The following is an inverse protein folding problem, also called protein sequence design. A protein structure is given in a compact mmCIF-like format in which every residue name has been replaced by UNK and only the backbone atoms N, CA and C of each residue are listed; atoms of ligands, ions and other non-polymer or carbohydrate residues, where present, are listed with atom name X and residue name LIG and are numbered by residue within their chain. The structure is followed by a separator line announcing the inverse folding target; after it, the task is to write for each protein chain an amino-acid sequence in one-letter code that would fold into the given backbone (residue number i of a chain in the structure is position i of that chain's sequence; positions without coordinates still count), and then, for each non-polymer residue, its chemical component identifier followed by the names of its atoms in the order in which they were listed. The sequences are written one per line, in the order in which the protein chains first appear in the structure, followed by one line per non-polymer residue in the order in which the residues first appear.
data_IF_552288222066
#
_entry.id   IF_552288222066
#
_cell.length_a   1.000
_cell.length_b   1.000
_cell.length_c   1.000
_cell.angle_alpha   90.00
_cell.angle_beta   90.00
_cell.angle_gamma   90.00
#
_symmetry.space_group_name_H-M   'P 1'
#
loop_
_entity.id
_entity.type
_entity.pdbx_description
1 polymer ?
#
# COMPACT_ATOMS: atom_id res chain seq x y z
N UNK A 1 -5.03 15.91 -28.30
CA UNK A 1 -4.69 15.19 -26.91
C UNK A 1 -3.47 14.54 -26.40
N UNK A 2 -2.71 14.84 -26.74
CA UNK A 2 -1.12 15.07 -26.15
C UNK A 2 -1.10 15.19 -24.66
N UNK A 3 -0.91 16.71 -24.84
CA UNK A 3 -0.68 17.92 -23.85
C UNK A 3 -0.72 17.48 -22.43
N UNK A 4 -1.90 16.52 -21.66
CA UNK A 4 -2.29 15.91 -20.85
C UNK A 4 -1.37 15.14 -20.00
N UNK A 5 -1.15 14.09 -20.63
CA UNK A 5 -0.34 13.15 -20.80
C UNK A 5 1.18 13.32 -20.29
N UNK A 6 1.29 14.07 -21.41
CA UNK A 6 2.92 14.69 -20.86
C UNK A 6 3.19 15.28 -19.55
N UNK A 7 2.37 15.95 -19.42
CA UNK A 7 2.02 17.28 -17.58
C UNK A 7 2.31 16.36 -16.97
N UNK A 8 1.24 15.21 -16.82
CA UNK A 8 1.42 14.79 -16.03
C UNK A 8 2.97 13.64 -15.25
N UNK A 9 3.11 12.94 -16.52
CA UNK A 9 4.63 12.64 -16.56
C UNK A 9 5.90 13.34 -16.20
N UNK A 10 5.39 14.60 -16.49
CA UNK A 10 6.84 15.67 -15.89
C UNK A 10 6.62 16.12 -14.48
N UNK A 11 5.48 16.43 -14.08
CA UNK A 11 4.99 16.75 -12.97
C UNK A 11 5.54 15.23 -11.76
N UNK A 12 5.16 13.94 -12.00
CA UNK A 12 5.71 13.04 -11.07
C UNK A 12 6.89 13.01 -11.35
N UNK A 13 8.05 13.51 -12.19
CA UNK A 13 9.15 13.41 -12.84
C UNK A 13 9.93 14.06 -11.59
N UNK A 14 8.91 15.46 -11.20
CA UNK A 14 9.44 16.57 -10.52
C UNK A 14 9.08 16.29 -8.82
N UNK A 15 8.06 16.01 -8.81
CA UNK A 15 7.43 15.72 -7.33
C UNK A 15 7.38 13.93 -6.79
N UNK A 16 8.91 13.14 -6.49
CA UNK A 16 8.51 12.18 -6.24
C UNK A 16 7.69 11.84 -5.27
N UNK A 17 6.36 11.90 -5.21
CA UNK A 17 5.71 11.70 -4.35
C UNK A 17 5.43 10.04 -4.29
N UNK A 18 5.99 9.46 -3.66
CA UNK A 18 6.51 8.16 -3.20
C UNK A 18 4.99 7.54 -2.93
N UNK A 19 3.69 7.28 -3.65
CA UNK A 19 2.28 7.22 -3.37
C UNK A 19 3.06 6.13 -3.53
N UNK A 20 1.82 5.60 -4.35
CA UNK A 20 0.71 4.15 -4.04
C UNK A 20 1.64 3.28 -4.68
N UNK A 21 2.51 3.80 -5.96
CA UNK A 21 3.69 1.95 -5.85
C UNK A 21 4.24 1.48 -4.87
N UNK A 22 4.68 2.53 -3.95
CA UNK A 22 5.73 2.15 -3.09
C UNK A 22 5.41 1.42 -1.76
N UNK A 23 3.66 1.98 -1.58
CA UNK A 23 2.68 1.00 -0.84
C UNK A 23 2.33 -0.44 -1.49
N UNK A 24 2.07 -0.64 -2.37
CA UNK A 24 1.83 -1.87 -2.89
C UNK A 24 3.43 -2.80 -3.20
N UNK A 25 3.99 -1.98 -3.38
CA UNK A 25 5.81 -3.30 -3.42
C UNK A 25 6.13 -3.34 -1.80
N UNK A 26 5.78 -2.57 -1.40
CA UNK A 26 6.31 -3.00 0.51
C UNK A 26 5.47 -3.84 1.31
N UNK A 27 4.29 -4.10 0.52
CA UNK A 27 3.30 -5.89 0.95
C UNK A 27 3.74 -6.64 0.82
N UNK A 28 4.92 -7.01 -0.46
CA UNK A 28 5.39 -8.40 -1.06
C UNK A 28 6.92 -8.48 -0.38
N UNK A 29 7.04 -7.18 0.18
CA UNK A 29 9.06 -7.66 1.04
C UNK A 29 8.94 -8.25 2.45
N UNK A 30 8.00 -8.07 3.05
CA UNK A 30 7.79 -8.07 4.86
C UNK A 30 7.69 -9.60 4.67
N UNK A 31 7.07 -10.07 3.57
CA UNK A 31 6.97 -11.73 3.33
C UNK A 31 7.93 -12.64 4.18
N UNK A 32 9.18 -12.34 3.86
CA UNK A 32 10.14 -13.01 3.89
C UNK A 32 11.30 -13.46 5.37
N UNK A 33 10.88 -12.57 6.11
CA UNK A 33 11.79 -12.32 7.37
C UNK A 33 10.90 -12.45 8.68
N UNK A 34 9.66 -12.29 8.64
CA UNK A 34 9.44 -11.88 10.46
C UNK A 34 9.09 -13.51 10.87
N UNK A 35 9.98 -13.38 12.25
CA UNK A 35 9.58 -14.21 13.02
C UNK A 35 8.09 -14.66 13.24
N UNK A 36 8.09 -16.45 13.67
CA UNK A 36 6.97 -16.76 13.75
C UNK A 36 6.39 -16.59 15.01
N UNK A 37 5.09 -15.91 15.87
CA UNK A 37 4.49 -16.05 17.27
C UNK A 37 3.67 -16.73 16.80
N UNK A 38 2.85 -17.69 18.03
CA UNK A 38 1.84 -19.00 17.91
C UNK A 38 0.87 -18.05 18.26
N UNK A 39 -0.60 -17.42 17.27
CA UNK A 39 -1.78 -17.05 17.60
C UNK A 39 -2.76 -18.12 17.73
N UNK A 40 -3.45 -17.56 18.68
CA UNK A 40 -4.61 -17.89 19.25
C UNK A 40 -5.70 -17.82 18.55
N UNK A 41 -6.71 -18.12 18.03
CA UNK A 41 -7.80 -17.75 16.67
C UNK A 41 -9.03 -17.48 17.55
N UNK A 42 -8.84 -17.61 18.48
CA UNK A 42 -10.36 -17.45 19.57
C UNK A 42 -11.48 -16.14 20.18
N UNK A 43 -10.51 -14.95 19.72
CA UNK A 43 -11.57 -13.58 19.93
C UNK A 43 -12.07 -13.06 18.96
N UNK A 44 -13.28 -12.53 18.25
CA UNK A 44 -13.68 -11.51 17.67
C UNK A 44 -13.67 -10.31 18.48
N UNK A 45 -12.83 -9.84 18.56
CA UNK A 45 -12.78 -8.54 19.59
C UNK A 45 -11.56 -8.13 18.05
N UNK A 46 -12.02 -6.33 18.17
CA UNK A 46 -11.80 -5.67 17.50
C UNK A 46 -10.80 -4.53 17.88
N UNK A 47 -10.15 -4.11 17.48
CA UNK A 47 -9.19 -2.50 18.03
C UNK A 47 -9.49 -1.58 17.11
N UNK A 48 -9.15 -0.50 17.45
CA UNK A 48 -9.53 1.12 16.87
C UNK A 48 -7.72 1.11 16.21
N UNK A 49 -7.30 1.49 14.89
CA UNK A 49 -5.97 1.52 14.49
C UNK A 49 -5.99 2.69 13.90
N UNK A 50 -5.73 3.76 14.52
CA UNK A 50 -5.50 5.10 14.10
C UNK A 50 -3.92 5.53 13.61
N UNK A 51 -4.34 6.35 12.16
CA UNK A 51 -2.95 6.54 11.80
C UNK A 51 -3.07 8.38 11.28
N UNK A 52 -2.07 8.63 12.40
CA UNK A 52 -2.39 10.22 12.15
C UNK A 52 -1.87 11.16 11.23
N UNK A 53 -0.48 10.57 10.38
CA UNK A 53 -0.19 11.13 9.25
C UNK A 53 -0.82 10.85 8.17
N UNK A 54 -1.63 9.63 7.61
CA UNK A 54 -2.46 9.64 6.80
C UNK A 54 -3.88 10.19 6.98
N UNK A 55 -4.29 10.09 8.21
CA UNK A 55 -5.34 11.18 9.16
C UNK A 55 -6.49 10.43 8.72
N UNK A 56 -6.52 9.05 9.21
CA UNK A 56 -7.61 8.25 9.00
C UNK A 56 -7.47 7.52 10.70
N UNK A 57 -8.79 6.71 11.54
CA UNK A 57 -8.87 5.42 11.47
C UNK A 57 -9.77 4.65 11.19
N UNK A 58 -9.70 3.70 11.38
CA UNK A 58 -10.61 2.23 11.12
C UNK A 58 -10.74 1.16 12.07
N UNK A 59 -11.12 0.23 12.36
CA UNK A 59 -11.37 -0.59 13.13
C UNK A 59 -11.04 -2.27 12.27
N UNK A 60 -9.90 -2.81 13.12
CA UNK A 60 -9.50 -3.85 12.40
C UNK A 60 -9.78 -4.71 14.00
N UNK A 61 -9.46 -6.20 13.08
CA UNK A 61 -9.59 -7.30 13.85
C UNK A 61 -8.12 -7.36 15.29
N UNK A 62 -8.28 -7.74 16.50
CA UNK A 62 -7.46 -7.81 17.54
C UNK A 62 -6.07 -8.33 17.43
N UNK A 63 -6.75 -9.43 16.65
CA UNK A 63 -5.21 -10.91 15.94
C UNK A 63 -4.49 -9.72 15.01
N UNK A 64 -5.08 -8.75 14.39
CA UNK A 64 -3.78 -8.13 13.19
C UNK A 64 -2.85 -6.96 14.15
N UNK A 65 -1.64 -7.56 13.41
CA UNK A 65 -0.62 -6.56 14.44
C UNK A 65 -0.32 -5.43 13.90
N UNK A 66 -0.30 -4.35 14.10
CA UNK A 66 -0.17 -3.10 13.76
C UNK A 66 1.37 -3.04 14.15
N UNK A 67 2.25 -2.63 12.99
CA UNK A 67 4.05 -2.83 12.52
C UNK A 67 4.24 -1.01 12.52
N UNK A 68 4.38 -0.27 13.42
CA UNK A 68 5.24 1.13 12.67
C UNK A 68 6.37 0.74 11.89
N UNK A 69 6.23 2.00 11.12
CA UNK A 69 7.69 2.59 9.95
C UNK A 69 8.87 2.79 10.71
N UNK A 70 8.68 3.01 11.70
CA UNK A 70 9.77 2.84 12.91
C UNK A 70 10.75 1.47 12.66
N UNK A 71 9.46 0.54 13.63
CA UNK A 71 10.08 -1.18 13.77
C UNK A 71 10.56 -1.56 12.10
N UNK A 72 9.73 -1.53 11.46
CA UNK A 72 10.19 -1.45 10.13
C UNK A 72 11.38 -1.62 9.42
N UNK A 73 11.85 -0.22 9.63
CA UNK A 73 13.06 0.70 9.24
C UNK A 73 14.64 0.12 10.27
N UNK A 74 13.92 -0.63 11.12
CA UNK A 74 14.87 -1.05 11.94
C UNK A 74 15.52 -2.69 11.65
N UNK A 75 14.59 -3.58 11.01
CA UNK A 75 14.65 -4.51 10.53
C UNK A 75 15.20 -4.50 8.90
N UNK A 76 14.81 -3.57 8.41
CA UNK A 76 15.74 -3.04 6.81
C UNK A 76 16.84 -2.80 6.98
N UNK A 77 17.05 -1.98 8.03
CA UNK A 77 18.56 -1.69 7.90
C UNK A 77 19.79 -2.28 8.26
N UNK A 78 18.99 -3.63 8.43
CA UNK A 78 19.69 -4.86 8.46
C UNK A 78 19.30 -6.28 8.39
N UNK A 79 18.67 -5.91 6.56
CA UNK A 79 18.40 -7.35 6.04
C UNK A 79 18.78 -8.67 6.23
N UNK A 80 19.10 -9.45 6.50
CA UNK A 80 20.06 -10.73 6.54
C UNK A 80 20.06 -11.25 4.87
N UNK A 81 20.63 -11.27 4.82
CA UNK A 81 21.55 -12.27 3.36
C UNK A 81 20.44 -12.94 2.46
N UNK A 82 19.17 -13.50 3.23
CA UNK A 82 18.11 -14.01 2.81
C UNK A 82 17.61 -13.19 1.92
N UNK A 83 16.81 -11.71 2.49
CA UNK A 83 16.40 -11.15 2.08
C UNK A 83 16.97 -10.50 0.36
N UNK A 84 18.51 -10.21 0.80
CA UNK A 84 18.67 -9.83 -0.30
C UNK A 84 19.05 -10.51 -1.50
N UNK A 85 18.75 -11.61 -1.19
CA UNK A 85 19.07 -12.15 -2.74
C UNK A 85 17.95 -12.46 -3.41
N UNK A 86 16.93 -12.30 -2.69
CA UNK A 86 15.15 -11.93 -3.25
C UNK A 86 14.86 -10.88 -3.79
N UNK A 87 15.19 -9.68 -3.73
CA UNK A 87 14.85 -8.76 -3.51
C UNK A 87 15.82 -7.88 -4.51
N UNK A 88 15.48 -7.01 -5.60
CA UNK A 88 16.31 -6.04 -6.17
C UNK A 88 16.56 -4.84 -5.33
N UNK A 89 17.96 -4.44 -5.58
CA UNK A 89 18.60 -3.13 -4.80
C UNK A 89 17.29 -2.24 -5.05
N UNK A 90 17.18 -1.73 -5.94
CA UNK A 90 15.86 -0.77 -5.90
C UNK A 90 14.62 -0.68 -5.42
N UNK A 91 14.26 -1.73 -5.47
CA UNK A 91 13.09 -2.04 -4.76
C UNK A 91 13.58 -1.98 -3.14
N UNK A 92 14.39 -2.39 -2.50
CA UNK A 92 14.33 -2.48 -1.17
C UNK A 92 14.82 -0.82 -0.34
N UNK A 93 15.42 0.00 -1.91
CA UNK A 93 15.40 1.50 -1.70
C UNK A 93 14.65 2.12 -1.43
N UNK A 94 13.08 1.51 -2.72
CA UNK A 94 12.12 2.02 -2.76
C UNK A 94 11.28 1.90 -1.49
N UNK A 95 11.28 0.31 -0.70
CA UNK A 95 10.73 0.39 0.50
C UNK A 95 11.14 1.30 1.94
N UNK A 96 12.75 1.30 1.61
CA UNK A 96 13.09 2.08 2.59
C UNK A 96 12.65 3.46 2.94
N UNK A 97 12.88 4.33 1.73
CA UNK A 97 11.86 5.33 1.53
C UNK A 97 10.37 5.51 1.58
N UNK A 98 9.59 4.89 1.47
CA UNK A 98 8.85 4.80 1.98
C UNK A 98 8.33 4.55 3.22
N UNK A 99 9.04 3.69 4.32
CA UNK A 99 9.15 3.79 5.96
C UNK A 99 9.57 4.66 6.35
N UNK A 100 10.76 6.06 5.99
CA UNK A 100 11.03 6.71 6.00
C UNK A 100 10.42 8.18 5.97
N UNK A 101 9.22 7.79 5.15
CA UNK A 101 7.73 8.54 4.59
C UNK A 101 6.87 8.09 5.72
N UNK A 102 6.88 7.06 6.30
CA UNK A 102 5.88 7.05 7.57
C UNK A 102 4.87 6.08 6.87
N UNK A 103 4.74 5.19 6.17
CA UNK A 103 3.86 3.84 5.83
C UNK A 103 4.06 2.87 6.75
N UNK A 104 2.61 2.58 7.21
CA UNK A 104 2.57 1.61 8.23
C UNK A 104 1.67 0.45 7.45
N UNK A 105 2.22 -0.56 8.40
CA UNK A 105 1.67 -1.84 8.11
C UNK A 105 0.73 -2.67 9.26
N UNK A 106 -0.54 -3.39 8.91
CA UNK A 106 -1.29 -4.51 9.49
C UNK A 106 -1.45 -5.25 8.91
N UNK A 107 -0.67 -6.36 9.48
CA UNK A 107 -0.38 -7.50 9.04
C UNK A 107 -1.54 -8.56 9.88
N UNK A 108 -2.19 -9.24 8.86
CA UNK A 108 -3.47 -9.86 9.11
C UNK A 108 -3.67 -11.43 9.41
N UNK A 109 -2.77 -12.22 9.63
CA UNK A 109 -2.33 -13.56 10.48
C UNK A 109 -1.03 -13.91 9.92
N UNK A 110 -0.59 -14.46 11.29
CA UNK A 110 0.71 -15.36 11.04
C UNK A 110 0.43 -16.88 10.35
N UNK A 111 0.50 -16.90 8.61
CA UNK A 111 0.74 -17.95 8.12
C UNK A 111 2.38 -18.00 7.80
N UNK A 112 2.81 -19.40 8.22
CA UNK A 112 4.26 -19.71 8.14
C UNK A 112 5.18 -19.42 7.16
N UNK A 113 5.15 -18.71 5.83
CA UNK A 113 5.86 -18.59 4.88
C UNK A 113 5.37 -17.39 4.66
N UNK A 114 4.17 -16.74 4.37
CA UNK A 114 3.57 -15.12 3.71
C UNK A 114 2.42 -14.15 5.30
N UNK A 115 2.84 -13.35 5.57
CA UNK A 115 2.10 -12.31 5.86
C UNK A 115 1.08 -11.77 4.99
N UNK A 116 -0.48 -12.25 4.71
CA UNK A 116 -1.32 -11.36 4.38
C UNK A 116 -1.03 -9.42 5.40
N UNK A 117 -0.90 -8.32 4.00
CA UNK A 117 -0.80 -7.19 5.05
C UNK A 117 -1.83 -6.24 4.55
N UNK A 118 -2.09 -4.96 5.03
CA UNK A 118 -2.61 -4.02 4.41
C UNK A 118 -1.38 -2.76 5.10
N UNK A 119 -1.16 -2.14 3.88
CA UNK A 119 -0.33 -0.67 4.27
C UNK A 119 -1.18 0.29 3.79
N UNK A 120 -0.25 1.35 4.56
CA UNK A 120 -1.34 2.97 4.95
C UNK A 120 -0.46 3.62 4.64
N UNK A 121 -0.28 4.42 3.90
CA UNK A 121 0.53 6.06 2.97
C UNK A 121 -0.26 6.87 4.38
N UNK A 122 0.86 7.47 4.46
CA UNK A 122 1.09 9.34 4.72
C UNK A 122 -0.12 9.45 3.86
N UNK A 123 -0.64 11.11 4.20
CA UNK A 123 -1.06 11.69 3.32
C UNK A 123 0.36 11.94 2.18
N UNK A 124 0.06 12.09 1.10
CA UNK A 124 0.82 12.65 -0.10
C UNK A 124 -0.43 13.49 -0.88
N UNK A 125 0.80 14.65 -1.89
CA UNK A 125 -0.02 15.63 -2.90
C UNK A 125 -0.47 14.44 -3.62
N UNK A 126 -1.85 15.13 -4.00
CA UNK A 126 -2.61 13.70 -5.26
C UNK A 126 -2.06 14.73 -6.73
N UNK A 127 -1.81 13.88 -7.54
CA UNK A 127 -1.90 14.66 -9.02
C UNK A 127 -2.94 15.42 -9.31
N UNK A 128 -2.77 16.97 -10.34
CA UNK A 128 -4.10 17.45 -10.58
C UNK A 128 -4.94 16.52 -11.57
N UNK A 129 -6.41 16.92 -11.14
CA UNK A 129 -7.27 16.30 -12.02
C UNK A 129 -7.05 15.09 -12.07
N UNK A 130 -6.54 14.14 -10.63
CA UNK A 130 -6.46 12.76 -10.68
C UNK A 130 -7.70 12.18 -10.89
N UNK A 131 -8.91 12.60 -10.22
CA UNK A 131 -10.35 11.74 -10.23
C UNK A 131 -10.66 12.50 -11.40
N UNK A 132 -10.65 13.15 -12.36
CA UNK A 132 -10.78 13.04 -13.76
C UNK A 132 -10.11 12.82 -14.61
N UNK A 133 -8.78 12.42 -14.53
CA UNK A 133 -8.25 11.62 -15.61
C UNK A 133 -8.49 10.43 -16.33
N UNK A 134 -8.19 10.48 -17.35
CA UNK A 134 -8.62 8.93 -18.22
C UNK A 134 -7.70 8.20 -18.20
N UNK A 135 -8.64 6.81 -17.13
CA UNK A 135 -8.12 5.46 -16.36
C UNK A 135 -7.06 4.96 -17.19
N UNK A 136 -7.03 5.00 -18.88
CA UNK A 136 -5.84 4.48 -19.27
C UNK A 136 -4.40 5.43 -18.86
N UNK A 137 -4.62 6.12 -19.16
CA UNK A 137 -3.57 7.37 -18.44
C UNK A 137 -3.24 7.12 -16.84
N UNK A 138 -4.15 6.87 -16.00
CA UNK A 138 -3.95 6.21 -14.54
C UNK A 138 -2.89 4.89 -14.74
N UNK A 139 -3.78 4.04 -15.31
CA UNK A 139 -3.29 3.10 -15.30
C UNK A 139 -1.68 2.56 -15.81
N UNK A 140 -0.82 3.42 -17.07
CA UNK A 140 0.12 3.69 -17.60
C UNK A 140 0.52 4.37 -16.50
N UNK A 141 0.29 5.31 -15.56
CA UNK A 141 1.21 5.80 -14.47
C UNK A 141 1.24 5.06 -13.43
N UNK A 142 0.35 3.93 -13.04
CA UNK A 142 0.71 3.33 -12.18
C UNK A 142 1.69 1.92 -12.54
N UNK A 143 1.56 1.60 -13.44
CA UNK A 143 2.58 0.38 -14.25
C UNK A 143 3.84 1.26 -13.76
N UNK A 144 4.17 2.63 -14.77
CA UNK A 144 5.26 3.43 -14.80
C UNK A 144 5.98 3.38 -12.99
N UNK A 145 5.25 3.59 -12.27
CA UNK A 145 5.47 3.73 -10.93
C UNK A 145 6.16 2.79 -10.44
N UNK A 146 5.13 1.36 -10.65
CA UNK A 146 5.55 0.07 -10.23
C UNK A 146 6.85 0.01 -11.00
N UNK A 147 7.02 0.01 -11.92
CA UNK A 147 8.22 -0.39 -12.86
C UNK A 147 9.56 0.57 -12.84
N UNK A 148 9.57 1.86 -12.29
CA UNK A 148 10.44 2.23 -11.82
C UNK A 148 10.88 1.89 -10.02
N UNK A 149 10.35 1.19 -9.66
CA UNK A 149 10.86 0.65 -8.46
C UNK A 149 10.90 -1.11 -8.44
N UNK A 150 11.45 -1.33 -9.75
CA UNK A 150 11.64 -2.51 -10.02
C UNK A 150 10.43 -3.49 -9.67
N UNK A 151 8.92 -3.43 -9.78
CA UNK A 151 8.45 -3.97 -10.00
C UNK A 151 7.50 -4.37 -11.21
N UNK A 152 7.22 -5.62 -11.71
CA UNK A 152 6.25 -5.49 -12.68
C UNK A 152 4.78 -5.98 -12.13
N UNK A 153 4.07 -5.29 -13.01
CA UNK A 153 2.64 -5.18 -12.13
C UNK A 153 1.19 -5.54 -13.73
N UNK A 154 0.80 -6.83 -12.97
CA UNK A 154 -0.62 -6.99 -14.08
C UNK A 154 -1.69 -6.22 -13.29
N UNK A 155 -1.90 -5.32 -14.16
CA UNK A 155 -3.28 -4.71 -13.80
C UNK A 155 -4.40 -5.80 -14.06
N UNK A 156 -5.45 -6.10 -13.28
CA UNK A 156 -6.79 -6.90 -13.68
C UNK A 156 -7.48 -5.81 -13.86
N UNK A 157 -8.21 -4.88 -12.73
CA UNK A 157 -9.33 -4.29 -12.78
C UNK A 157 -8.73 -2.57 -12.38
N UNK A 158 -9.45 -1.74 -12.77
CA UNK A 158 -8.97 -0.49 -12.35
C UNK A 158 -10.50 0.37 -12.38
N UNK A 159 -11.05 0.96 -11.55
CA UNK A 159 -12.20 1.44 -11.82
C UNK A 159 -12.26 2.73 -10.42
N UNK A 160 -12.72 3.71 -10.62
CA UNK A 160 -13.35 4.93 -9.89
C UNK A 160 -14.59 4.03 -8.95
N UNK A 161 -14.46 4.68 -7.96
CA UNK A 161 -15.39 4.38 -6.64
C UNK A 161 -15.76 5.48 -5.54
N UNK A 162 -15.86 5.43 -4.43
CA UNK A 162 -15.83 6.22 -3.06
C UNK A 162 -16.06 5.73 -2.76
N UNK A 163 -15.12 6.06 -1.22
CA UNK A 163 -14.91 5.71 0.15
C UNK A 163 -15.48 6.89 0.98
N UNK A 164 -16.55 6.70 1.78
CA UNK A 164 -17.10 7.68 2.81
C UNK A 164 -17.19 9.25 1.53
N UNK A 165 -17.91 8.82 0.57
CA UNK A 165 -18.33 9.68 -0.30
C UNK A 165 -16.48 10.45 -0.23
N UNK A 166 -15.64 10.01 -0.28
CA UNK A 166 -14.46 10.48 -0.87
C UNK A 166 -13.85 9.95 -2.07
N UNK A 167 -13.97 10.94 -3.35
CA UNK A 167 -13.25 9.72 -4.43
C UNK A 167 -12.62 9.34 -4.22
N UNK A 168 -12.39 8.38 -5.13
CA UNK A 168 -11.26 7.14 -5.08
C UNK A 168 -11.06 6.29 -6.10
N UNK A 169 -9.88 5.77 -6.34
CA UNK A 169 -9.67 4.79 -7.47
C UNK A 169 -9.50 3.47 -6.61
N UNK A 170 -9.77 2.57 -7.28
CA UNK A 170 -9.11 0.71 -6.99
C UNK A 170 -8.80 0.60 -8.02
N UNK A 171 -7.85 -0.48 -7.42
CA UNK A 171 -7.45 -0.94 -8.47
C UNK A 171 -6.77 -2.39 -7.86
N UNK A 172 -6.65 -3.92 -8.89
CA UNK A 172 -6.62 -5.02 -8.18
C UNK A 172 -5.52 -5.46 -9.27
N UNK A 173 -4.85 -5.88 -8.63
CA UNK A 173 -3.50 -6.44 -9.87
C UNK A 173 -2.83 -7.55 -9.25
N UNK A 174 -1.88 -8.22 -10.08
CA UNK A 174 -0.55 -8.94 -9.52
C UNK A 174 0.51 -7.98 -9.81
N UNK A 175 1.74 -8.17 -8.45
CA UNK A 175 3.15 -7.66 -8.47
C UNK A 175 3.71 -9.01 -8.32
N UNK A 176 4.92 -8.92 -9.22
CA UNK A 176 5.60 -9.61 -8.74
C UNK A 176 7.40 -8.41 -8.70
N UNK A 177 7.75 -9.35 -7.51
CA UNK A 177 9.00 -8.26 -7.37
C UNK A 177 10.08 -8.67 -7.31
N UNK A 178 10.02 -9.75 -7.78
CA UNK A 178 11.07 -11.00 -8.07
C UNK A 178 11.06 -12.18 -9.08
N UNK A 179 11.49 -12.18 -9.96
CA UNK A 179 11.98 -13.60 -10.74
C UNK A 179 11.90 -14.68 -10.11
N UNK A 180 12.35 -15.37 -8.88
CA UNK A 180 11.67 -16.05 -7.89
C UNK A 180 10.37 -16.37 -7.08
N UNK A 181 9.55 -15.14 -7.39
CA UNK A 181 8.35 -15.45 -6.95
C UNK A 181 7.67 -15.42 -7.83
N UNK A 182 7.69 -16.97 -8.79
CA UNK A 182 6.47 -16.59 -10.35
C UNK A 182 5.30 -16.44 -10.41
N UNK A 183 4.63 -16.68 -8.98
CA UNK A 183 3.23 -16.29 -8.69
C UNK A 183 2.83 -14.67 -8.77
N UNK A 184 3.55 -14.53 -8.05
CA UNK A 184 3.66 -12.76 -7.79
C UNK A 184 2.67 -12.36 -6.44
N UNK A 185 2.25 -11.35 -6.33
CA UNK A 185 1.35 -11.22 -4.92
C UNK A 185 0.10 -10.78 -5.72
N UNK A 186 -1.03 -10.67 -5.32
CA UNK A 186 -2.37 -10.18 -5.68
C UNK A 186 -2.45 -8.73 -4.48
N UNK A 187 -2.90 -7.78 -5.22
CA UNK A 187 -3.06 -6.63 -4.46
C UNK A 187 -4.36 -5.92 -4.75
N UNK A 188 -4.76 -5.24 -3.96
CA UNK A 188 -5.88 -4.40 -3.55
C UNK A 188 -5.58 -3.26 -3.17
N UNK A 189 -5.99 -1.91 -3.79
CA UNK A 189 -5.36 -0.96 -3.93
C UNK A 189 -6.16 0.25 -3.54
N UNK A 190 -6.24 1.17 -2.81
CA UNK A 190 -7.53 2.18 -3.23
C UNK A 190 -6.31 3.51 -2.69
N UNK A 191 -6.89 4.75 -3.89
CA UNK A 191 -6.22 6.03 -3.92
C UNK A 191 -7.34 6.69 -3.60
N UNK A 192 -7.35 6.99 -2.30
CA UNK A 192 -8.62 7.90 -1.72
C UNK A 192 -8.29 9.57 -1.65
N UNK A 193 -9.23 10.41 -2.19
CA UNK A 193 -8.70 11.76 -2.08
C UNK A 193 -9.04 12.08 -0.72
N UNK A 194 -8.31 12.79 0.13
CA UNK A 194 -8.52 13.57 1.35
C UNK A 194 -8.96 15.14 1.03
N UNK A 195 -8.01 15.65 0.20
CA UNK A 195 -8.97 17.10 -0.36
C UNK A 195 -8.19 17.20 -1.82
N UNK A 196 -8.43 18.23 -2.85
CA UNK A 196 -8.71 18.12 -3.85
C UNK A 196 -7.53 17.95 -4.31
N UNK A 197 -6.25 18.21 -3.71
CA UNK A 197 -4.88 17.75 -3.58
C UNK A 197 -4.05 17.26 -2.70
N UNK A 198 -4.86 16.66 -1.91
CA UNK A 198 -3.89 14.92 -0.98
C UNK A 198 -4.87 14.19 -1.15
N UNK A 199 -3.70 13.13 -1.37
CA UNK A 199 -4.60 11.68 -1.22
C UNK A 199 -3.82 10.68 -0.03
N UNK A 200 -4.49 9.70 0.20
CA UNK A 200 -3.97 8.16 0.80
C UNK A 200 -3.71 7.47 0.08
N UNK A 201 -3.46 6.29 0.22
CA UNK A 201 -3.27 4.80 -0.35
C UNK A 201 -3.50 3.78 0.94
N UNK A 202 -4.13 2.70 0.43
CA UNK A 202 -4.56 1.78 1.64
C UNK A 202 -4.71 0.40 0.83
N UNK A 203 -3.66 -0.64 0.99
CA UNK A 203 -3.24 -1.37 -0.02
C UNK A 203 -3.24 -2.70 0.65
N UNK A 204 -4.32 -3.65 0.79
CA UNK A 204 -4.52 -5.00 0.82
C UNK A 204 -3.24 -5.91 -0.28
N UNK A 205 -2.38 -6.71 0.82
CA UNK A 205 -1.48 -7.35 -0.39
C UNK A 205 -1.68 -8.82 0.24
N UNK A 206 -1.63 -9.74 -0.57
CA UNK A 206 -1.70 -11.28 0.03
C UNK A 206 -1.13 -12.21 -0.81
N UNK A 207 -1.28 -13.75 -1.05
CA UNK A 207 -1.40 -14.90 -1.49
C UNK A 207 -2.52 -14.77 -2.31
N UNK A 208 -1.98 -15.36 -4.02
CA UNK A 208 -3.30 -15.78 -4.64
C UNK A 208 -4.20 -16.46 -3.67
N UNK A 209 -4.49 -17.41 -3.32
CA UNK A 209 -5.29 -18.33 -2.69
C UNK A 209 -5.94 -17.77 -1.49
N UNK A 210 -5.37 -17.01 -0.60
CA UNK A 210 -6.08 -15.86 0.37
C UNK A 210 -6.62 -14.81 -0.58
N UNK A 211 -6.71 -14.58 -1.35
CA UNK A 211 -7.06 -12.81 -2.05
C UNK A 211 -8.30 -12.91 -1.55
N UNK A 212 -9.39 -13.64 -2.33
CA UNK A 212 -10.57 -13.38 -2.53
C UNK A 212 -11.35 -13.09 -0.53
N UNK A 213 -11.34 -13.89 0.19
CA UNK A 213 -11.23 -13.86 1.85
C UNK A 213 -10.60 -12.84 2.25
N UNK A 214 -9.82 -12.37 1.82
CA UNK A 214 -9.05 -11.22 2.85
C UNK A 214 -9.63 -10.07 2.00
N UNK A 215 -9.82 -10.24 0.54
CA UNK A 215 -10.46 -8.64 0.31
C UNK A 215 -11.72 -8.72 0.77
N UNK A 216 -12.85 -9.72 1.31
CA UNK A 216 -13.68 -9.36 1.94
C UNK A 216 -13.65 -8.54 3.36
N UNK A 217 -12.85 -9.32 4.15
CA UNK A 217 -12.41 -8.91 5.47
C UNK A 217 -11.34 -7.50 5.04
N UNK A 218 -10.99 -7.10 4.47
CA UNK A 218 -10.42 -5.67 3.99
C UNK A 218 -11.60 -4.52 3.68
N UNK A 219 -12.53 -4.99 2.49
CA UNK A 219 -13.69 -4.14 2.37
C UNK A 219 -14.66 -4.25 3.77
N UNK A 220 -14.75 -4.93 4.83
CA UNK A 220 -15.58 -4.49 5.67
C UNK A 220 -14.54 -3.87 6.50
N UNK A 221 -13.12 -3.55 7.12
CA UNK A 221 -12.18 -2.85 7.53
C UNK A 221 -12.47 -1.26 6.64
N UNK A 222 -12.41 -1.33 5.63
CA UNK A 222 -12.68 -0.28 4.76
C UNK A 222 -14.15 0.70 5.25
N UNK A 223 -15.30 -0.23 5.51
CA UNK A 223 -16.34 0.28 5.97
C UNK A 223 -16.34 1.22 7.22
N UNK A 224 -15.41 0.76 8.31
CA UNK A 224 -15.08 1.34 9.49
C UNK A 224 -14.15 2.89 9.36
N UNK A 225 -13.63 3.00 7.59
CA UNK A 225 -12.37 4.14 7.71
C UNK A 225 -12.97 5.44 8.35
N UNK A 226 -12.54 6.35 9.19
CA UNK A 226 -12.95 7.37 9.47
C UNK A 226 -12.21 8.52 8.75
N UNK A 227 -12.02 9.82 8.19
CA UNK A 227 -11.23 10.62 8.36
C UNK A 227 -10.95 11.26 9.74
N UNK A 228 -9.99 11.79 9.96
CA UNK A 228 -9.53 12.30 11.23
C UNK A 228 -9.29 13.43 10.59
N UNK A 229 -9.65 15.13 11.18
CA UNK A 229 -8.85 16.16 11.10
C UNK A 229 -7.53 16.36 10.88
N UNK A 230 -7.11 17.25 9.52
CA UNK A 230 -6.38 17.11 9.33
C UNK A 230 -4.87 17.69 10.16
N UNK A 231 -4.32 17.16 10.67
CA UNK A 231 -2.67 17.05 11.42
C UNK A 231 -2.52 18.45 11.71
N UNK A 232 -2.58 19.20 12.37
CA UNK A 232 -1.87 20.99 12.33
C UNK A 232 -0.68 20.39 13.38
N UNK A 233 0.57 19.88 12.60
CA UNK A 233 1.66 19.78 13.26
C UNK A 233 2.18 21.50 13.28
N UNK A 234 2.09 21.19 15.03
CA UNK A 234 3.02 22.79 14.89
C UNK A 234 4.25 22.24 15.38
N UNK A 235 4.84 22.77 14.16
CA UNK A 235 6.51 23.00 14.09
C UNK A 235 6.37 23.23 15.36
#
# INVERSE_FOLDING_TARGET
MFGATYQLLRWFRRHWCLGPALVCAFGTAVWMAWPEKPYDITAEVTQEYVNKKAGISMTIPKQWDVVSASTMLEFYNDPGEDLKQYLSPKYLKAMKMGLENGVEFIFCDADEKFRDNITVSPQTKAPANFTNAPLDGVQLMIRGIFQQNGVETKIHKLQRTTILGAPAIMVDATNYVSPKMAEGCRVNMYMIMRTPETMIDITLTTKHETFEKRKEEFEEVLKTLKFQPPYSGKK
#
